data_IF_258398496120
#
_entry.id   IF_258398496120
#
_cell.length_a   1.000
_cell.length_b   1.000
_cell.length_c   1.000
_cell.angle_alpha   90.00
_cell.angle_beta   90.00
_cell.angle_gamma   90.00
#
_symmetry.space_group_name_H-M   'P 1'
#
loop_
_entity.id
_entity.type
_entity.pdbx_description
1 polymer ?
#
# COMPACT_ATOMS: atom_id res chain seq x y z
N UNK A 1 53.52 21.02 -24.64
CA UNK A 1 52.38 20.26 -24.16
C UNK A 1 51.28 21.17 -24.21
N UNK A 2 49.99 21.08 -25.16
CA UNK A 2 49.07 21.82 -25.64
C UNK A 2 48.39 21.43 -24.27
N UNK A 3 47.76 22.59 -23.44
CA UNK A 3 46.80 22.28 -22.71
C UNK A 3 45.43 22.49 -23.11
N UNK A 4 44.96 23.12 -24.41
CA UNK A 4 43.84 23.15 -24.99
C UNK A 4 42.54 22.34 -25.02
N UNK A 5 42.88 20.87 -24.80
CA UNK A 5 42.07 19.74 -24.43
C UNK A 5 41.47 19.97 -23.20
N UNK A 6 42.17 20.66 -22.32
CA UNK A 6 42.19 20.39 -21.19
C UNK A 6 41.08 21.40 -20.38
N UNK A 7 41.30 22.92 -20.58
CA UNK A 7 40.64 24.20 -20.87
C UNK A 7 38.94 23.62 -21.86
N UNK A 8 38.93 23.24 -22.53
CA UNK A 8 37.88 23.18 -23.65
C UNK A 8 36.54 21.73 -22.69
N UNK A 9 37.36 20.57 -21.73
CA UNK A 9 36.63 19.90 -21.19
C UNK A 9 35.88 21.03 -19.45
N UNK A 10 36.99 21.81 -19.10
CA UNK A 10 36.79 22.33 -18.22
C UNK A 10 35.76 23.29 -18.51
N UNK A 11 35.86 24.33 -19.81
CA UNK A 11 34.88 25.26 -19.97
C UNK A 11 33.50 24.56 -20.27
N UNK A 12 33.38 23.27 -20.67
CA UNK A 12 32.08 22.56 -21.03
C UNK A 12 31.13 22.49 -19.73
N UNK A 13 32.20 22.04 -18.58
CA UNK A 13 31.79 21.31 -17.47
C UNK A 13 31.03 23.04 -17.14
N UNK A 14 32.03 23.89 -16.51
CA UNK A 14 31.49 25.20 -16.41
C UNK A 14 30.14 25.52 -16.71
N UNK A 15 30.00 25.77 -18.31
CA UNK A 15 29.22 25.72 -19.22
C UNK A 15 28.05 25.01 -18.62
N UNK A 16 28.60 23.87 -18.65
CA UNK A 16 26.85 23.22 -18.60
C UNK A 16 26.28 22.86 -17.04
N UNK A 17 26.95 23.48 -16.11
CA UNK A 17 26.84 24.06 -14.52
C UNK A 17 26.12 25.26 -15.01
N UNK A 18 26.35 26.22 -15.14
CA UNK A 18 25.77 27.91 -15.85
C UNK A 18 24.76 27.35 -16.20
N UNK A 19 24.54 26.68 -17.28
CA UNK A 19 23.34 26.71 -18.14
C UNK A 19 22.42 25.74 -17.52
N UNK A 20 22.64 25.25 -16.82
CA UNK A 20 21.71 24.26 -15.46
C UNK A 20 21.54 24.76 -14.40
N UNK A 21 22.29 25.73 -14.14
CA UNK A 21 22.44 26.14 -12.70
C UNK A 21 21.14 26.38 -11.59
N UNK A 22 20.25 26.89 -12.72
CA UNK A 22 18.78 27.09 -11.97
C UNK A 22 18.53 25.49 -12.34
N UNK A 23 18.25 24.39 -12.95
CA UNK A 23 17.77 23.32 -12.38
C UNK A 23 18.60 22.73 -11.56
N UNK A 24 19.48 22.64 -11.64
CA UNK A 24 20.50 21.54 -10.39
C UNK A 24 19.89 22.33 -8.82
N UNK A 25 20.37 23.76 -8.89
CA UNK A 25 19.59 24.95 -7.78
C UNK A 25 18.03 24.49 -7.27
N UNK A 26 17.35 24.44 -8.40
CA UNK A 26 15.45 24.08 -8.28
C UNK A 26 15.39 22.38 -8.04
N UNK A 27 16.23 21.76 -8.32
CA UNK A 27 16.44 20.32 -7.77
C UNK A 27 16.73 20.27 -6.71
N UNK A 28 17.76 20.84 -6.37
CA UNK A 28 18.39 20.67 -5.03
C UNK A 28 17.53 21.17 -4.04
N UNK A 29 16.56 22.01 -4.50
CA UNK A 29 15.70 22.77 -3.28
C UNK A 29 14.38 21.98 -3.29
N UNK A 30 14.50 21.59 -4.18
CA UNK A 30 13.06 20.46 -4.51
C UNK A 30 13.19 19.31 -3.70
N UNK A 31 14.25 18.78 -3.82
CA UNK A 31 14.64 17.40 -3.27
C UNK A 31 14.38 17.79 -1.53
N UNK A 32 15.79 18.71 -1.00
CA UNK A 32 15.35 19.71 0.34
C UNK A 32 14.11 19.66 1.01
N UNK A 33 13.06 20.74 0.46
CA UNK A 33 12.03 20.84 -0.05
C UNK A 33 11.34 19.70 0.49
N UNK A 34 11.26 18.83 -0.23
CA UNK A 34 10.50 16.96 -0.10
C UNK A 34 11.37 16.44 1.16
N UNK A 35 12.43 16.21 1.19
CA UNK A 35 13.17 15.71 2.67
C UNK A 35 12.56 16.21 3.95
N UNK A 36 12.51 17.94 3.79
CA UNK A 36 11.95 18.51 4.75
C UNK A 36 10.81 18.73 5.27
N UNK A 37 10.18 17.92 4.27
CA UNK A 37 8.09 18.14 4.11
C UNK A 37 8.13 16.22 5.07
N UNK A 38 9.20 15.49 4.53
CA UNK A 38 8.97 14.17 4.98
C UNK A 38 9.33 13.53 6.83
N UNK A 39 10.52 15.01 6.74
CA UNK A 39 10.56 14.70 8.35
C UNK A 39 9.66 15.69 8.90
N UNK A 40 9.50 16.75 8.55
CA UNK A 40 7.93 17.61 9.10
C UNK A 40 6.73 16.51 9.70
N UNK A 41 6.51 15.54 8.49
CA UNK A 41 5.12 15.09 8.07
C UNK A 41 4.96 13.83 9.43
N UNK A 42 6.29 13.31 9.26
CA UNK A 42 7.14 12.15 10.37
C UNK A 42 7.03 12.13 11.45
N UNK A 43 7.36 13.90 11.96
CA UNK A 43 7.38 14.01 13.21
C UNK A 43 5.96 14.13 13.72
N UNK A 44 4.85 15.08 12.75
CA UNK A 44 3.78 15.20 13.14
C UNK A 44 2.95 13.85 13.04
N UNK A 45 3.29 12.62 12.44
CA UNK A 45 2.42 11.31 12.44
C UNK A 45 3.11 10.74 13.89
N UNK A 46 4.43 10.70 14.04
CA UNK A 46 4.48 10.06 15.38
C UNK A 46 4.07 10.95 16.41
N UNK A 47 3.77 12.58 16.32
CA UNK A 47 3.58 13.28 17.78
C UNK A 47 1.90 13.06 17.87
N UNK A 48 1.00 13.11 16.37
CA UNK A 48 -0.05 12.47 16.83
C UNK A 48 -0.41 10.89 16.83
N UNK A 49 0.45 9.99 16.78
CA UNK A 49 0.37 8.95 16.88
C UNK A 49 0.26 8.50 18.52
N UNK A 50 1.98 9.14 18.97
CA UNK A 50 2.22 8.40 20.38
C UNK A 50 0.51 9.38 21.16
N UNK A 51 0.21 10.76 21.00
CA UNK A 51 -0.88 11.26 21.65
C UNK A 51 -2.39 10.40 21.94
N UNK A 52 -2.44 9.97 20.50
CA UNK A 52 -3.55 9.35 20.37
C UNK A 52 -3.50 7.87 20.51
N UNK A 53 -2.08 7.41 21.22
CA UNK A 53 -2.04 6.20 21.73
C UNK A 53 -2.48 6.08 22.96
N UNK A 54 -1.52 7.26 23.98
CA UNK A 54 -1.43 7.33 25.12
C UNK A 54 -2.54 8.14 25.79
N UNK A 55 -3.69 8.72 25.14
CA UNK A 55 -5.16 9.94 25.20
C UNK A 55 -6.10 8.53 24.59
N UNK A 56 -6.14 7.36 24.24
CA UNK A 56 -6.55 7.03 23.03
C UNK A 56 -8.28 6.54 23.70
N UNK A 57 -8.36 6.34 25.33
CA UNK A 57 -9.18 5.56 26.01
C UNK A 57 -10.17 7.59 26.61
N UNK A 58 -9.02 8.61 26.54
CA UNK A 58 -9.61 9.66 27.11
C UNK A 58 -11.04 10.05 25.80
N UNK A 59 -10.45 9.97 24.49
CA UNK A 59 -10.89 10.17 23.50
C UNK A 59 -11.97 9.59 23.34
N UNK A 60 -12.06 8.01 23.41
CA UNK A 60 -13.16 7.68 23.10
C UNK A 60 -14.51 7.81 24.03
N UNK A 61 -13.70 8.11 25.42
CA UNK A 61 -14.91 8.26 26.32
C UNK A 61 -15.33 9.89 25.95
N UNK A 62 -14.77 10.96 25.63
CA UNK A 62 -14.92 12.14 24.93
C UNK A 62 -16.26 11.90 23.89
N UNK A 63 -16.13 11.03 23.19
CA UNK A 63 -16.65 11.12 22.08
C UNK A 63 -18.17 10.21 22.70
N UNK A 64 -18.45 9.36 23.94
CA UNK A 64 -19.31 8.87 24.21
C UNK A 64 -20.58 9.65 25.11
N UNK A 65 -19.57 10.83 25.38
CA UNK A 65 -19.97 11.87 26.32
C UNK A 65 -21.36 12.71 25.47
N UNK A 66 -21.04 12.73 24.25
CA UNK A 66 -21.60 13.26 23.09
C UNK A 66 -23.27 12.70 22.85
N UNK A 67 -23.49 11.50 23.97
CA UNK A 67 -24.75 10.90 23.91
C UNK A 67 -25.39 10.98 25.44
N UNK A 68 -26.79 10.80 25.37
CA UNK A 68 -27.62 11.28 26.16
C UNK A 68 -27.11 10.35 27.72
N UNK A 69 -26.94 10.67 28.63
CA UNK A 69 -26.39 10.00 30.08
C UNK A 69 -26.94 8.06 30.09
N UNK A 70 -27.81 8.40 30.08
CA UNK A 70 -28.78 6.80 30.04
C UNK A 70 -28.36 5.64 29.43
N UNK A 71 -27.89 6.34 27.98
CA UNK A 71 -27.18 5.65 26.97
C UNK A 71 -25.80 5.37 27.03
N UNK A 72 -24.92 5.94 27.89
CA UNK A 72 -23.52 6.41 27.32
C UNK A 72 -22.78 4.46 28.21
N UNK A 73 -23.16 3.81 28.63
CA UNK A 73 -22.85 2.65 29.81
C UNK A 73 -23.33 1.49 28.13
N UNK A 74 -24.19 1.57 27.19
CA UNK A 74 -24.76 0.64 26.68
C UNK A 74 -23.61 1.10 25.04
N UNK A 75 -23.39 2.80 25.05
CA UNK A 75 -22.62 2.88 23.70
C UNK A 75 -21.44 2.70 24.31
N UNK A 76 -20.59 2.59 25.62
CA UNK A 76 -19.50 2.46 25.61
C UNK A 76 -19.19 1.06 25.41
N UNK A 77 -20.02 0.17 26.02
CA UNK A 77 -20.28 -1.28 25.85
C UNK A 77 -19.96 -1.97 24.82
N UNK A 78 -20.91 -1.49 23.59
CA UNK A 78 -21.40 -1.71 22.64
C UNK A 78 -19.41 -1.11 21.63
N UNK A 79 -19.47 -0.12 21.86
CA UNK A 79 -18.24 0.42 21.22
C UNK A 79 -16.84 -0.22 21.25
N UNK A 80 -16.58 -0.61 22.05
CA UNK A 80 -15.55 -1.65 22.69
C UNK A 80 -15.55 -2.95 22.24
N UNK A 81 -16.89 -3.42 22.01
CA UNK A 81 -16.78 -4.78 21.69
C UNK A 81 -16.73 -4.69 20.27
N UNK A 82 -17.29 -3.83 19.44
CA UNK A 82 -17.07 -3.29 17.80
C UNK A 82 -16.11 -2.58 17.33
N UNK A 83 -15.26 -2.03 18.39
CA UNK A 83 -13.63 -2.27 18.06
C UNK A 83 -12.55 -3.29 17.89
N UNK A 84 -13.32 -4.42 19.43
CA UNK A 84 -12.63 -6.03 19.05
C UNK A 84 -12.92 -6.06 18.54
N UNK A 85 -14.19 -6.24 17.75
CA UNK A 85 -14.63 -7.38 16.39
C UNK A 85 -14.06 -6.54 15.02
N UNK A 86 -13.68 -5.19 15.06
CA UNK A 86 -13.23 -4.82 13.78
C UNK A 86 -11.37 -5.01 13.76
N UNK A 87 -10.43 -5.15 15.16
CA UNK A 87 -9.16 -5.56 15.22
C UNK A 87 -9.09 -6.84 14.33
N UNK A 88 -9.98 -8.10 15.39
CA UNK A 88 -10.03 -8.70 14.88
C UNK A 88 -10.02 -8.93 13.41
N UNK A 89 -11.41 -8.92 12.97
CA UNK A 89 -11.68 -8.75 11.08
C UNK A 89 -10.51 -8.03 10.63
N UNK A 90 -9.84 -7.33 10.87
CA UNK A 90 -8.44 -6.57 10.05
C UNK A 90 -7.62 -7.40 10.06
N UNK A 91 -7.30 -7.74 11.20
CA UNK A 91 -5.90 -8.62 11.40
C UNK A 91 -5.77 -10.39 10.40
N UNK A 92 -7.50 -10.69 10.63
CA UNK A 92 -7.36 -11.50 9.55
C UNK A 92 -7.47 -11.33 7.92
N UNK A 93 -8.07 -10.47 7.83
CA UNK A 93 -8.41 -9.47 6.18
C UNK A 93 -6.69 -9.32 5.98
N UNK A 94 -6.22 -8.63 6.51
CA UNK A 94 -4.73 -8.70 6.33
C UNK A 94 -3.57 -9.78 5.63
N UNK A 95 -4.22 -10.72 6.70
CA UNK A 95 -3.42 -12.11 6.66
C UNK A 95 -3.76 -12.76 5.13
N UNK A 96 -5.44 -12.67 4.95
CA UNK A 96 -5.79 -13.23 3.85
C UNK A 96 -5.40 -12.38 2.24
N UNK A 97 -5.24 -11.37 2.37
CA UNK A 97 -4.85 -10.28 1.91
C UNK A 97 -3.39 -10.49 1.19
N UNK A 98 -2.95 -10.80 2.27
CA UNK A 98 -1.09 -11.00 1.97
C UNK A 98 -1.13 -12.33 0.78
N UNK A 99 -1.60 -13.73 1.23
CA UNK A 99 -2.05 -14.95 0.40
C UNK A 99 -2.81 -14.70 -0.65
N UNK A 100 -3.42 -13.49 -0.74
CA UNK A 100 -3.97 -13.35 -2.17
C UNK A 100 -2.65 -12.68 -3.12
N UNK A 101 -1.97 -11.62 -1.87
CA UNK A 101 -1.02 -11.11 -3.12
C UNK A 101 0.18 -11.80 -3.08
N UNK A 102 0.43 -12.53 -2.70
CA UNK A 102 1.68 -13.91 -2.66
C UNK A 102 1.69 -14.96 -3.74
N UNK A 103 0.24 -15.50 -3.51
CA UNK A 103 -0.54 -16.80 -4.24
C UNK A 103 -0.34 -15.77 -5.91
N UNK A 104 -1.02 -15.01 -5.86
CA UNK A 104 -1.25 -14.13 -7.25
C UNK A 104 -0.32 -13.35 -8.01
N UNK A 105 0.51 -13.24 -7.12
CA UNK A 105 1.81 -12.61 -7.41
C UNK A 105 3.14 -13.15 -7.96
N UNK A 106 3.23 -14.72 -7.31
CA UNK A 106 3.85 -15.62 -7.34
C UNK A 106 3.57 -16.71 -8.51
N UNK A 107 2.06 -16.54 -8.66
CA UNK A 107 1.37 -17.21 -10.20
C UNK A 107 1.62 -16.13 -11.51
N UNK A 108 1.64 -14.82 -11.40
CA UNK A 108 2.31 -14.25 -12.52
C UNK A 108 3.33 -14.39 -12.54
N UNK A 109 4.34 -14.47 -11.66
CA UNK A 109 5.77 -13.98 -12.04
C UNK A 109 6.03 -15.60 -12.97
N UNK A 110 5.32 -16.86 -11.92
CA UNK A 110 6.07 -18.34 -12.64
C UNK A 110 5.66 -18.26 -14.34
N UNK A 111 4.12 -17.38 -14.29
CA UNK A 111 3.36 -17.65 -16.04
C UNK A 111 4.23 -16.62 -16.98
N UNK A 112 5.12 -15.51 -16.41
CA UNK A 112 6.15 -14.89 -16.74
C UNK A 112 5.45 -13.16 -17.41
N UNK A 113 4.16 -13.12 -16.29
CA UNK A 113 3.07 -11.78 -16.73
C UNK A 113 4.57 -10.77 -16.34
N UNK A 114 4.61 -9.68 -16.60
CA UNK A 114 5.63 -8.54 -16.65
C UNK A 114 4.70 -7.47 -15.42
N UNK A 115 5.25 -7.19 -14.75
CA UNK A 115 4.90 -6.04 -12.99
C UNK A 115 3.96 -7.42 -12.48
N UNK A 116 4.66 -8.39 -12.43
CA UNK A 116 3.97 -8.95 -10.84
C UNK A 116 4.74 -9.28 -9.55
N UNK A 117 5.55 -7.82 -9.35
CA UNK A 117 5.06 -7.37 -7.95
C UNK A 117 4.46 -5.52 -7.89
N UNK A 118 4.12 -5.16 -8.67
CA UNK A 118 2.86 -4.36 -8.96
C UNK A 118 1.34 -5.03 -8.89
N UNK A 119 1.51 -5.88 -9.37
CA UNK A 119 0.16 -6.96 -9.37
C UNK A 119 0.13 -7.32 -8.24
N UNK A 120 1.12 -7.70 -7.52
CA UNK A 120 0.85 -8.44 -5.89
C UNK A 120 0.57 -6.96 -5.14
N UNK A 121 1.28 -6.01 -5.01
CA UNK A 121 1.14 -5.02 -4.48
C UNK A 121 -0.70 -4.23 -4.54
N UNK A 122 -0.56 -4.47 -5.92
CA UNK A 122 -2.38 -3.92 -6.14
C UNK A 122 -3.49 -4.76 -5.52
N UNK A 123 -3.32 -6.31 -5.64
CA UNK A 123 -4.09 -7.26 -4.62
C UNK A 123 -3.81 -7.12 -3.38
N UNK A 124 -2.58 -7.03 -2.69
CA UNK A 124 -2.58 -6.85 -1.58
C UNK A 124 -3.37 -5.53 -1.28
N UNK A 125 -3.31 -4.51 -1.34
CA UNK A 125 -4.17 -3.29 -1.42
C UNK A 125 -5.56 -3.69 -1.39
N UNK A 126 -5.94 -3.77 -2.89
CA UNK A 126 -7.53 -4.11 -3.54
C UNK A 126 -8.16 -5.70 -2.25
N UNK A 127 -7.53 -6.60 -1.97
CA UNK A 127 -8.15 -7.33 -1.09
C UNK A 127 -8.72 -6.92 0.21
N UNK A 128 -8.37 -5.93 0.90
CA UNK A 128 -8.58 -5.49 2.13
C UNK A 128 -10.28 -5.30 1.55
N UNK A 129 -11.14 -5.02 0.79
CA UNK A 129 -12.37 -5.08 0.62
C UNK A 129 -12.89 -6.23 -0.13
N UNK A 130 -13.18 -7.48 1.07
CA UNK A 130 -13.20 -8.93 0.49
C UNK A 130 -14.43 -8.79 -0.64
N UNK A 131 -14.59 -9.80 -1.50
CA UNK A 131 -15.69 -10.19 -2.71
C UNK A 131 -15.00 -9.06 -3.78
N UNK A 132 -15.26 -7.78 -3.95
CA UNK A 132 -14.85 -6.68 -4.48
C UNK A 132 -13.89 -6.59 -4.86
N UNK A 133 -12.74 -6.72 -3.94
CA UNK A 133 -10.98 -6.54 -4.24
C UNK A 133 -10.14 -7.71 -4.45
N UNK A 134 -10.66 -8.93 -4.71
CA UNK A 134 -10.47 -10.08 -5.12
C UNK A 134 -11.19 -10.37 -6.28
N UNK A 135 -12.15 -10.04 -6.71
CA UNK A 135 -12.71 -9.79 -8.12
C UNK A 135 -12.05 -9.20 -9.39
N UNK A 136 -12.06 -7.62 -8.59
CA UNK A 136 -11.63 -6.06 -9.76
C UNK A 136 -9.65 -6.96 -9.49
N UNK A 137 -9.35 -7.20 -8.74
CA UNK A 137 -7.86 -7.38 -8.71
C UNK A 137 -7.74 -8.38 -9.52
N UNK A 138 -8.53 -9.33 -9.31
CA UNK A 138 -8.33 -10.79 -10.22
C UNK A 138 -8.34 -10.36 -11.78
N UNK A 139 -9.52 -9.66 -12.07
CA UNK A 139 -9.61 -9.41 -13.18
C UNK A 139 -8.58 -8.43 -13.79
N UNK A 140 -8.30 -7.67 -13.02
CA UNK A 140 -6.89 -6.45 -13.48
C UNK A 140 -5.73 -7.53 -13.72
N UNK A 141 -5.58 -8.50 -13.34
CA UNK A 141 -4.31 -9.67 -13.21
C UNK A 141 -4.22 -10.23 -14.31
N UNK A 142 -5.84 -10.96 -15.03
CA UNK A 142 -5.95 -11.69 -16.07
C UNK A 142 -5.85 -11.17 -16.98
N UNK A 143 -6.41 -9.62 -17.19
CA UNK A 143 -6.33 -8.52 -18.31
C UNK A 143 -5.04 -7.94 -18.18
N UNK A 144 -4.20 -7.78 -17.25
CA UNK A 144 -2.73 -7.42 -17.63
C UNK A 144 -2.17 -8.77 -18.32
N UNK A 145 -2.39 -10.02 -17.90
CA UNK A 145 -1.68 -11.24 -18.64
C UNK A 145 -2.11 -11.45 -19.95
N UNK A 146 -3.18 -10.97 -20.21
CA UNK A 146 -4.05 -11.20 -21.60
C UNK A 146 -2.90 -10.27 -22.72
N UNK A 147 -3.08 -9.06 -22.20
CA UNK A 147 -2.44 -7.87 -22.88
C UNK A 147 -1.15 -7.95 -23.03
N UNK A 148 -0.55 -8.51 -22.36
CA UNK A 148 1.63 -8.79 -22.22
C UNK A 148 1.56 -9.72 -22.42
N UNK A 149 0.92 -11.13 -22.53
CA UNK A 149 1.09 -12.41 -22.95
C UNK A 149 0.10 -13.33 -23.71
N UNK A 150 -1.03 -12.68 -24.15
CA UNK A 150 -1.62 -13.33 -24.75
C UNK A 150 -2.86 -14.54 -24.17
N UNK A 151 -3.78 -15.26 -24.62
CA UNK A 151 -4.83 -15.70 -24.15
C UNK A 151 -4.45 -16.85 -23.65
N UNK A 152 -3.25 -17.53 -24.02
CA UNK A 152 -2.82 -18.72 -23.23
C UNK A 152 -2.31 -18.62 -21.60
N UNK A 153 -1.77 -17.81 -21.74
CA UNK A 153 -1.13 -17.12 -20.32
C UNK A 153 -2.24 -16.55 -19.32
N UNK A 154 -3.13 -15.59 -19.83
CA UNK A 154 -4.52 -14.77 -19.65
C UNK A 154 -5.26 -16.16 -18.85
N UNK A 155 -5.88 -16.97 -20.10
CA UNK A 155 -6.09 -18.65 -19.26
C UNK A 155 -5.83 -19.04 -18.01
N UNK A 156 -4.52 -19.44 -17.84
CA UNK A 156 -3.36 -19.51 -16.69
C UNK A 156 -3.30 -18.51 -15.76
N UNK A 157 -3.44 -17.22 -15.77
CA UNK A 157 -3.45 -16.50 -14.57
C UNK A 157 -4.98 -16.41 -14.36
N UNK A 158 -6.43 -16.73 -14.96
CA UNK A 158 -7.20 -16.88 -14.60
C UNK A 158 -7.69 -18.27 -13.75
N UNK A 159 -6.70 -19.24 -13.67
CA UNK A 159 -6.40 -20.51 -13.26
C UNK A 159 -5.88 -20.38 -11.47
N UNK A 160 -5.01 -19.57 -11.83
CA UNK A 160 -4.52 -19.14 -10.82
C UNK A 160 -5.35 -18.61 -9.81
N UNK A 161 -5.84 -17.45 -10.28
CA UNK A 161 -6.53 -16.38 -9.67
C UNK A 161 -8.29 -17.32 -8.76
N UNK A 162 -8.50 -18.33 -9.60
CA UNK A 162 -9.50 -19.11 -9.42
C UNK A 162 -9.09 -19.82 -7.93
N UNK A 163 -7.99 -20.71 -8.36
CA UNK A 163 -7.13 -21.01 -7.27
C UNK A 163 -6.68 -20.86 -5.56
N UNK A 164 -6.07 -19.40 -6.08
CA UNK A 164 -6.11 -18.93 -5.07
C UNK A 164 -7.36 -18.53 -4.10
N UNK A 165 -8.34 -17.99 -4.86
CA UNK A 165 -9.36 -17.63 -4.20
C UNK A 165 -10.43 -18.84 -3.87
N UNK A 166 -10.48 -20.31 -4.37
CA UNK A 166 -10.81 -21.13 -3.66
C UNK A 166 -10.17 -21.99 -2.21
N UNK A 167 -8.55 -21.50 -2.21
CA UNK A 167 -7.88 -21.59 -1.07
C UNK A 167 -8.86 -21.43 0.05
N UNK A 168 -8.28 -19.67 -0.11
CA UNK A 168 -8.43 -18.49 0.70
C UNK A 168 -10.48 -19.00 0.97
N UNK A 169 -11.16 -19.12 0.53
CA UNK A 169 -12.65 -19.48 0.50
C UNK A 169 -12.91 -20.88 1.44
N UNK A 170 -12.10 -21.85 0.74
CA UNK A 170 -12.69 -23.15 1.29
C UNK A 170 -11.89 -23.64 2.65
N UNK A 171 -10.30 -23.34 2.71
CA UNK A 171 -9.65 -24.03 3.90
C UNK A 171 -9.70 -22.47 4.68
N UNK A 172 -9.12 -21.58 4.17
CA UNK A 172 -8.89 -20.24 5.15
C UNK A 172 -10.25 -19.55 5.98
N UNK A 173 -10.93 -19.62 5.23
CA UNK A 173 -12.29 -18.71 6.11
C UNK A 173 -13.16 -19.58 7.24
N UNK A 174 -13.27 -21.20 6.50
CA UNK A 174 -13.69 -21.67 7.85
C UNK A 174 -13.03 -21.53 9.15
N UNK A 175 -11.34 -21.73 8.74
CA UNK A 175 -10.32 -22.27 9.70
C UNK A 175 -10.33 -20.90 10.71
N UNK A 176 -10.76 -19.63 10.09
CA UNK A 176 -9.86 -18.72 10.86
C UNK A 176 -11.99 -18.07 11.66
N UNK A 177 -12.61 -18.26 11.00
CA UNK A 177 -14.05 -18.26 12.02
C UNK A 177 -14.22 -18.83 12.78
N UNK A 178 -13.34 -19.95 12.96
CA UNK A 178 -13.50 -20.27 14.43
C UNK A 178 -12.90 -20.32 15.39
#
# INVERSE_FOLDING_TARGET
ISTEPLNEWVDKGTSAIQYNSSTIVSGAISFGSTAGNIVTGMLIMLFTLLFFLADGEKIWLFMVKLFPRPSRPAVNGAGRRGWLSLVQYVRIQGFVAFIDAVGIGLGAFLLGVPLAVPLGILVFLGSFIPLVGAILTGIIAVLVALVANGPWIALGMLGVVVLVQQLVSNVLQPSIMR
#
